data_IF_454012350966
#
_entry.id   IF_454012350966
#
_cell.length_a   1.000
_cell.length_b   1.000
_cell.length_c   1.000
_cell.angle_alpha   90.00
_cell.angle_beta   90.00
_cell.angle_gamma   90.00
#
_symmetry.space_group_name_H-M   'P 1'
#
loop_
_entity.id
_entity.type
_entity.pdbx_description
1 polymer ?
#
# COMPACT_ATOMS: atom_id res chain seq x y z
N UNK A 1 3.53 -11.12 4.73
CA UNK A 1 4.43 -10.38 4.74
C UNK A 1 5.19 -10.57 3.54
N UNK A 2 5.77 -10.03 2.65
CA UNK A 2 6.11 -10.08 1.09
C UNK A 2 6.62 -9.09 0.59
N UNK A 3 7.60 -9.13 -0.80
CA UNK A 3 8.55 -8.26 -0.89
C UNK A 3 8.05 -7.58 -2.63
N UNK A 4 7.73 -6.30 -2.54
CA UNK A 4 7.08 -6.19 -3.80
C UNK A 4 8.39 -4.88 -4.60
N UNK A 5 9.24 -4.37 -3.93
CA UNK A 5 9.83 -3.10 -4.09
C UNK A 5 10.06 -3.27 -5.34
N UNK A 6 9.70 -1.95 -6.45
CA UNK A 6 10.20 -1.28 -7.59
C UNK A 6 9.69 -2.11 -8.63
N UNK A 7 8.23 -3.27 -7.80
CA UNK A 7 7.91 -3.92 -9.07
C UNK A 7 6.55 -2.68 -9.35
N UNK A 8 6.28 -3.25 -10.59
CA UNK A 8 4.68 -2.72 -11.57
C UNK A 8 4.40 -3.56 -11.14
N UNK A 9 2.91 -3.40 -10.12
CA UNK A 9 1.65 -3.93 -9.97
C UNK A 9 0.37 -3.54 -10.07
N UNK A 10 0.22 -2.35 -11.31
CA UNK A 10 -1.04 -1.75 -11.77
C UNK A 10 -2.24 -2.60 -11.93
N UNK A 11 -1.68 -3.82 -12.71
CA UNK A 11 -2.66 -5.07 -12.78
C UNK A 11 -2.89 -6.25 -12.06
N UNK A 12 -1.99 -5.81 -10.36
CA UNK A 12 -2.85 -6.93 -9.53
C UNK A 12 -4.21 -6.91 -8.66
N UNK A 13 -4.28 -8.12 -9.26
CA UNK A 13 -5.97 -8.28 -8.79
C UNK A 13 -5.55 -8.49 -7.08
N UNK A 14 -5.76 -7.53 -6.07
CA UNK A 14 -5.74 -7.13 -4.59
C UNK A 14 -6.85 -7.75 -3.87
N UNK A 15 -8.18 -8.21 -4.43
CA UNK A 15 -8.68 -8.41 -3.69
C UNK A 15 -9.10 -9.35 -2.72
N UNK A 16 -9.07 -9.11 -1.54
CA UNK A 16 -9.17 -9.65 -0.19
C UNK A 16 -7.78 -10.51 -0.10
N UNK A 17 -6.53 -9.42 -0.48
CA UNK A 17 -5.03 -10.05 -0.41
C UNK A 17 -4.97 -9.80 0.90
N UNK A 18 -4.16 -10.43 1.63
CA UNK A 18 -3.52 -9.85 3.19
C UNK A 18 -1.61 -9.85 2.53
N UNK A 19 -1.59 -8.37 2.59
CA UNK A 19 -0.57 -7.49 2.30
C UNK A 19 0.10 -7.32 3.66
N UNK A 20 -0.38 -7.78 4.77
CA UNK A 20 0.50 -7.63 6.52
C UNK A 20 1.77 -7.65 6.27
N UNK A 21 2.64 -6.72 6.71
CA UNK A 21 4.08 -6.42 6.61
C UNK A 21 4.73 -6.38 5.26
N UNK A 22 3.84 -6.10 4.43
CA UNK A 22 4.85 -6.04 3.13
C UNK A 22 5.38 -5.10 2.74
N UNK A 23 6.49 -4.86 1.88
CA UNK A 23 6.81 -3.78 1.49
C UNK A 23 7.14 -3.63 0.05
N UNK A 24 6.65 -2.26 0.04
CA UNK A 24 6.07 -1.42 -1.88
C UNK A 24 7.11 -0.71 -1.48
N UNK A 25 8.11 -0.69 -1.39
CA UNK A 25 8.79 0.80 -1.98
C UNK A 25 9.16 0.97 -2.74
N UNK A 26 8.95 1.88 -3.43
CA UNK A 26 9.15 2.45 -4.91
C UNK A 26 8.56 1.92 -6.55
N UNK A 27 7.41 1.09 -5.38
CA UNK A 27 6.49 -0.23 -6.66
C UNK A 27 5.36 0.81 -7.01
N UNK A 28 5.60 0.94 -8.64
CA UNK A 28 4.04 1.23 -8.82
C UNK A 28 2.46 0.64 -8.73
N UNK A 29 1.76 1.66 -7.80
CA UNK A 29 0.63 0.94 -7.41
C UNK A 29 -0.68 1.72 -8.37
N UNK A 30 0.28 2.61 -8.97
CA UNK A 30 -0.94 3.33 -9.48
C UNK A 30 -2.43 3.11 -10.21
N UNK A 31 -3.69 2.67 -9.94
CA UNK A 31 -4.69 3.04 -9.76
C UNK A 31 -5.38 1.25 -9.42
N UNK A 32 -4.43 0.57 -8.14
CA UNK A 32 -4.56 -0.92 -7.36
C UNK A 32 -5.80 -0.46 -6.48
N UNK A 33 -6.34 -1.13 -6.42
CA UNK A 33 -7.50 -1.64 -5.91
C UNK A 33 -7.54 -2.17 -4.05
N UNK A 34 -7.02 -1.69 -3.21
CA UNK A 34 -6.98 -2.10 -1.77
C UNK A 34 -7.91 -2.05 -0.66
N UNK A 35 -9.20 -1.98 -1.09
CA UNK A 35 -10.38 -1.54 -0.30
C UNK A 35 -10.48 -2.64 0.42
N UNK A 36 -10.04 -3.91 0.16
CA UNK A 36 -10.66 -5.14 0.69
C UNK A 36 -9.56 -6.20 0.97
N UNK A 37 -7.85 -5.31 0.54
CA UNK A 37 -6.85 -6.27 1.16
C UNK A 37 -6.43 -6.10 2.56
N UNK A 38 -5.37 -6.51 3.06
CA UNK A 38 -4.94 -6.07 5.04
C UNK A 38 -3.56 -5.69 4.28
N UNK A 39 -3.35 -4.36 4.61
CA UNK A 39 -1.89 -3.48 4.51
C UNK A 39 -1.29 -3.27 6.23
N UNK A 40 -1.81 -4.07 7.23
CA UNK A 40 -1.23 -3.86 8.37
C UNK A 40 -0.07 -3.97 8.39
N UNK A 41 0.97 -2.44 8.98
CA UNK A 41 2.02 -2.91 9.03
C UNK A 41 2.97 -3.33 7.66
N UNK A 42 1.97 -2.79 6.59
CA UNK A 42 2.88 -2.68 4.98
C UNK A 42 3.35 -1.33 4.98
N UNK A 43 4.73 -1.29 4.29
CA UNK A 43 5.25 0.26 4.14
C UNK A 43 5.16 0.38 1.82
N UNK A 44 4.79 1.38 2.50
CA UNK A 44 4.57 1.96 0.61
C UNK A 44 5.58 3.15 0.58
N UNK A 45 6.58 3.01 1.16
CA UNK A 45 7.59 4.27 1.28
C UNK A 45 8.21 4.59 -0.37
N UNK A 46 7.79 5.72 -1.12
CA UNK A 46 8.33 5.99 -2.28
C UNK A 46 7.29 5.42 -3.60
N UNK A 47 6.20 4.86 -3.07
CA UNK A 47 5.47 4.13 -4.27
C UNK A 47 4.73 4.96 -4.62
N UNK A 48 4.36 4.69 -6.02
CA UNK A 48 3.54 5.66 -7.13
C UNK A 48 1.99 5.53 -6.73
N UNK A 49 1.00 6.24 -5.75
CA UNK A 49 -0.01 5.67 -5.70
C UNK A 49 -1.27 6.68 -6.36
N UNK A 50 -1.14 7.16 -7.24
CA UNK A 50 -1.71 7.65 -8.10
C UNK A 50 -3.16 7.03 -8.01
N UNK A 51 -3.86 7.37 -7.98
CA UNK A 51 -5.65 6.75 -8.18
C UNK A 51 -5.86 5.08 -7.43
N UNK A 52 -4.25 4.95 -6.92
CA UNK A 52 -5.12 3.95 -5.42
C UNK A 52 -6.30 4.44 -4.63
N UNK A 53 -7.20 2.93 -4.54
CA UNK A 53 -7.52 3.01 -3.52
C UNK A 53 -7.38 2.25 -2.15
N UNK A 54 -7.59 3.12 -1.31
CA UNK A 54 -7.12 2.05 0.34
C UNK A 54 -8.53 1.88 0.69
N UNK A 55 -8.17 0.56 1.93
CA UNK A 55 -8.83 0.81 2.74
C UNK A 55 -9.67 1.80 3.81
N UNK A 56 -10.63 1.84 4.05
CA UNK A 56 -11.01 3.12 4.74
C UNK A 56 -11.04 3.51 5.99
N UNK A 57 -10.42 2.60 7.07
CA UNK A 57 -9.56 2.50 8.35
C UNK A 57 -7.92 3.15 8.07
N UNK A 58 -7.55 3.43 6.59
CA UNK A 58 -6.70 4.26 6.58
C UNK A 58 -6.66 5.85 6.31
N UNK A 59 -6.44 6.08 7.31
CA UNK A 59 -6.83 7.67 7.26
C UNK A 59 -5.27 8.34 6.04
N UNK A 60 -6.13 9.54 5.38
CA UNK A 60 -4.93 10.11 4.56
C UNK A 60 -3.26 10.42 5.33
N UNK A 61 -3.88 10.68 6.38
CA UNK A 61 -2.22 11.28 7.13
C UNK A 61 -1.56 9.94 7.43
N UNK A 62 -2.33 8.95 7.30
CA UNK A 62 -1.17 7.77 7.86
C UNK A 62 -0.53 7.38 6.50
N UNK A 63 -1.44 7.51 5.10
CA UNK A 63 -0.90 6.67 3.63
C UNK A 63 0.04 7.52 3.47
N UNK A 64 -0.09 9.13 3.63
CA UNK A 64 1.23 10.05 3.70
C UNK A 64 2.34 9.97 4.05
N UNK A 65 2.03 9.63 5.26
CA UNK A 65 2.92 9.15 6.41
C UNK A 65 3.76 8.06 5.91
N UNK A 66 3.57 7.18 5.41
CA UNK A 66 4.35 6.00 4.95
C UNK A 66 4.76 6.56 3.14
N UNK A 67 4.05 6.87 2.83
CA UNK A 67 4.36 7.50 1.10
C UNK A 67 5.71 8.20 1.86
N UNK A 68 6.21 9.22 2.57
CA UNK A 68 7.05 10.32 2.72
C UNK A 68 7.95 10.20 2.95
N UNK A 69 7.35 9.11 4.38
CA UNK A 69 8.45 9.13 5.36
C UNK A 69 9.08 7.28 5.92
N UNK A 70 8.37 6.57 5.34
CA UNK A 70 8.41 5.19 4.72
C UNK A 70 8.17 4.42 6.49
N UNK A 71 7.15 4.99 7.22
CA UNK A 71 6.17 4.61 8.16
C UNK A 71 5.32 3.08 7.74
N UNK A 72 5.41 2.36 8.67
CA UNK A 72 4.51 1.29 8.56
C UNK A 72 2.97 1.66 8.80
N UNK A 73 2.22 1.44 8.15
CA UNK A 73 0.65 1.68 7.97
C UNK A 73 0.26 1.19 9.14
N UNK A 74 -1.04 1.91 9.92
CA UNK A 74 -1.62 1.05 11.14
C UNK A 74 -2.89 1.17 10.76
N UNK A 75 -3.95 0.74 10.82
CA UNK A 75 -5.56 1.22 10.90
C UNK A 75 -5.87 1.52 12.32
N UNK A 76 -6.61 1.83 12.11
CA UNK A 76 -7.62 3.14 12.81
C UNK A 76 -8.82 2.01 13.67
#
# INVERSE_FOLDING_TARGET
GGDFRGLDLREIDADRIDFTDAYFRSADLRGVDFRTSQLEGASIAHAQISGAYFPPELSADEILMSVNFGTRLRYR
#
